data_IF_286413648291
#
_entry.id   IF_286413648291
#
_cell.length_a   1.000
_cell.length_b   1.000
_cell.length_c   1.000
_cell.angle_alpha   90.00
_cell.angle_beta   90.00
_cell.angle_gamma   90.00
#
_symmetry.space_group_name_H-M   'P 1'
#
loop_
_entity.id
_entity.type
_entity.pdbx_description
1 polymer ?
#
# COMPACT_ATOMS: atom_id res chain seq x y z
N UNK A 1 13.60 26.06 -5.02
CA UNK A 1 14.06 25.74 -4.12
C UNK A 1 13.72 23.92 -3.48
N UNK A 2 14.47 23.21 -4.58
CA UNK A 2 14.45 21.63 -4.79
C UNK A 2 15.68 20.95 -3.83
N UNK A 3 15.66 21.43 -2.74
CA UNK A 3 16.59 20.65 -1.83
C UNK A 3 16.06 19.56 -0.71
N UNK A 4 16.48 18.52 -0.56
CA UNK A 4 15.91 17.28 -0.12
C UNK A 4 15.45 17.69 1.46
N UNK A 5 14.17 16.96 1.75
CA UNK A 5 13.95 16.78 3.26
C UNK A 5 13.27 15.89 3.72
N UNK A 6 13.44 15.86 5.08
CA UNK A 6 13.38 13.95 5.43
C UNK A 6 11.69 14.11 5.53
N UNK A 7 11.23 13.10 5.30
CA UNK A 7 9.59 12.56 4.87
C UNK A 7 8.94 12.06 5.97
N UNK A 8 7.92 12.30 6.55
CA UNK A 8 7.26 12.10 7.77
C UNK A 8 7.32 10.72 7.83
N UNK A 9 6.93 10.25 9.47
CA UNK A 9 6.73 8.95 9.45
C UNK A 9 5.25 8.82 8.97
N UNK A 10 5.01 7.34 8.76
CA UNK A 10 3.58 7.16 8.09
C UNK A 10 3.64 5.89 8.57
N UNK A 11 2.85 5.47 8.86
CA UNK A 11 1.76 4.20 8.80
C UNK A 11 0.77 3.06 8.22
N UNK A 12 0.88 1.92 7.88
CA UNK A 12 -0.25 1.66 7.45
C UNK A 12 -0.51 0.13 8.14
N UNK A 13 -1.92 0.02 7.58
CA UNK A 13 -2.71 -1.10 8.51
C UNK A 13 -3.45 -1.93 7.08
N UNK A 14 -2.66 -3.14 7.73
CA UNK A 14 -3.07 -4.48 6.51
C UNK A 14 -4.10 -5.11 7.26
N UNK A 15 -5.50 -5.99 7.03
CA UNK A 15 -6.22 -6.41 7.35
C UNK A 15 -6.83 -7.81 6.45
N UNK A 16 -6.79 -9.15 7.02
CA UNK A 16 -7.79 -10.02 6.15
C UNK A 16 -8.72 -10.85 7.28
N UNK A 17 -9.81 -11.61 6.56
CA UNK A 17 -10.43 -12.24 7.09
C UNK A 17 -11.00 -13.49 6.32
N UNK A 18 -10.95 -14.51 6.99
CA UNK A 18 -11.11 -15.75 5.94
C UNK A 18 -11.95 -16.50 6.82
N UNK A 19 -12.93 -17.32 6.43
CA UNK A 19 -13.85 -18.10 6.35
C UNK A 19 -13.68 -19.62 6.31
N UNK A 20 -13.98 -20.48 6.85
CA UNK A 20 -13.79 -21.76 6.36
C UNK A 20 -15.10 -22.46 5.79
N UNK A 21 -16.08 -22.39 4.70
CA UNK A 21 -17.20 -22.60 3.97
C UNK A 21 -17.48 -23.85 4.38
N UNK A 22 -16.43 -24.55 3.56
CA UNK A 22 -16.23 -26.23 4.08
C UNK A 22 -15.21 -26.71 4.98
N UNK A 23 -14.68 -28.34 4.96
CA UNK A 23 -13.51 -28.02 5.11
C UNK A 23 -12.55 -28.54 4.57
N UNK A 24 -13.03 -28.53 3.92
CA UNK A 24 -12.58 -28.42 1.92
C UNK A 24 -11.97 -26.83 1.51
N UNK A 25 -12.92 -25.88 1.77
CA UNK A 25 -12.87 -24.95 0.75
C UNK A 25 -13.24 -23.79 2.11
N UNK A 26 -12.04 -22.84 1.77
CA UNK A 26 -11.94 -21.69 2.60
C UNK A 26 -11.75 -20.36 1.56
N UNK A 27 -12.61 -19.20 1.96
CA UNK A 27 -12.71 -17.48 1.20
C UNK A 27 -12.40 -17.07 2.36
N UNK A 28 -10.91 -15.99 1.80
CA UNK A 28 -10.58 -15.03 2.69
C UNK A 28 -10.99 -13.30 1.43
N UNK A 29 -11.09 -12.43 2.49
CA UNK A 29 -11.23 -11.27 1.69
C UNK A 29 -10.06 -10.38 2.63
N UNK A 30 -9.01 -9.62 1.82
CA UNK A 30 -8.13 -8.80 2.50
C UNK A 30 -7.65 -7.27 1.54
N UNK A 31 -7.53 -6.66 2.86
CA UNK A 31 -6.46 -5.57 2.46
C UNK A 31 -5.64 -5.31 2.48
N UNK A 32 -3.98 -4.57 1.82
CA UNK A 32 -2.79 -4.11 2.65
C UNK A 32 -3.24 -2.56 2.16
N UNK A 33 -2.74 -1.89 3.15
CA UNK A 33 -3.12 -0.57 3.89
C UNK A 33 -4.67 0.11 3.36
N UNK A 34 -5.71 -0.30 3.77
CA UNK A 34 -6.85 -0.52 3.83
C UNK A 34 -7.29 0.75 4.12
N UNK A 35 -6.49 2.10 4.43
CA UNK A 35 -6.83 3.08 4.47
C UNK A 35 -6.75 3.99 3.19
N UNK A 36 -5.93 3.62 2.18
CA UNK A 36 -5.17 4.08 0.93
C UNK A 36 -4.37 5.19 1.42
N UNK A 37 -3.70 4.63 2.40
CA UNK A 37 -2.40 5.95 2.04
C UNK A 37 -1.03 5.74 1.51
N UNK A 38 -1.45 7.30 0.63
CA UNK A 38 0.09 7.46 -0.41
C UNK A 38 0.81 7.90 0.19
N UNK A 39 1.86 7.55 -0.86
CA UNK A 39 3.78 7.99 -0.15
C UNK A 39 3.26 9.61 -0.01
N UNK A 40 4.91 10.25 0.61
CA UNK A 40 4.57 11.62 0.92
C UNK A 40 5.03 12.36 -0.62
N UNK A 41 4.07 13.44 -0.80
CA UNK A 41 4.82 13.90 -2.21
C UNK A 41 5.79 14.87 -1.98
N UNK A 42 6.61 14.87 -3.56
CA UNK A 42 7.98 15.58 -3.46
C UNK A 42 7.09 17.47 -3.47
N UNK A 43 8.05 18.41 -3.26
CA UNK A 43 8.19 19.51 -3.26
C UNK A 43 7.34 20.19 -4.41
N UNK A 44 6.50 21.08 -4.58
CA UNK A 44 6.38 21.49 -5.63
C UNK A 44 7.88 22.36 -6.97
N UNK A 45 7.43 21.68 -8.27
CA UNK A 45 8.85 21.72 -9.11
C UNK A 45 9.88 20.96 -8.92
N UNK A 46 9.66 20.14 -8.09
CA UNK A 46 10.52 18.84 -8.36
C UNK A 46 10.61 17.70 -9.30
N UNK A 47 9.22 17.55 -9.51
CA UNK A 47 8.91 16.69 -11.08
C UNK A 47 9.71 17.42 -12.09
N UNK A 48 9.94 18.05 -12.80
CA UNK A 48 10.97 19.13 -13.50
C UNK A 48 12.59 18.99 -13.43
N UNK A 49 12.86 18.27 -12.06
CA UNK A 49 14.09 17.84 -12.07
C UNK A 49 14.82 16.33 -12.06
N UNK A 50 13.77 16.09 -10.74
CA UNK A 50 13.56 14.45 -10.69
C UNK A 50 13.06 13.80 -11.77
N UNK A 51 11.92 14.02 -12.35
CA UNK A 51 11.16 13.31 -12.93
C UNK A 51 10.35 12.28 -12.22
N UNK A 52 9.94 12.60 -10.59
CA UNK A 52 9.20 12.03 -9.83
C UNK A 52 8.36 12.71 -9.44
N UNK A 53 7.20 11.87 -8.43
CA UNK A 53 5.95 12.73 -8.08
C UNK A 53 6.25 12.41 -6.31
N UNK A 54 6.18 11.20 -6.14
CA UNK A 54 7.03 10.79 -4.60
C UNK A 54 8.03 10.58 -4.34
N UNK A 55 8.43 10.40 -3.03
CA UNK A 55 9.69 10.05 -2.41
C UNK A 55 9.91 8.58 -2.30
N UNK A 56 10.77 8.03 -3.20
CA UNK A 56 11.13 6.81 -3.48
C UNK A 56 11.61 6.16 -2.17
N UNK A 57 12.23 6.70 -1.95
CA UNK A 57 13.14 6.13 -0.55
C UNK A 57 11.89 5.84 0.98
N UNK A 58 10.87 6.26 0.94
CA UNK A 58 10.13 5.84 2.20
C UNK A 58 9.60 4.41 2.47
N UNK A 59 8.68 4.42 3.51
CA UNK A 59 8.37 2.94 4.44
C UNK A 59 7.46 1.76 3.38
N UNK A 60 7.07 2.75 2.55
CA UNK A 60 6.07 1.84 1.79
C UNK A 60 5.88 2.69 -0.18
N UNK A 61 4.76 1.99 -0.91
CA UNK A 61 5.10 2.30 -2.10
C UNK A 61 4.14 3.45 -2.39
N UNK A 62 4.33 4.47 -3.49
CA UNK A 62 3.06 4.91 -4.31
C UNK A 62 1.99 4.34 -4.32
N UNK A 63 1.78 2.86 -4.43
CA UNK A 63 0.99 2.28 -5.11
C UNK A 63 -0.96 2.70 -4.38
N UNK A 64 -0.52 3.12 -2.92
CA UNK A 64 -2.07 3.44 -2.33
C UNK A 64 -2.56 1.91 -1.71
N UNK A 65 -3.61 1.29 -1.90
CA UNK A 65 -4.14 0.35 -1.06
C UNK A 65 -4.75 -0.27 -1.76
N UNK A 66 -3.96 -1.84 -1.83
CA UNK A 66 -4.51 -3.04 -2.17
C UNK A 66 -5.43 -4.04 -2.04
N UNK A 67 -6.06 -4.13 -2.07
CA UNK A 67 -7.57 -5.12 -1.78
C UNK A 67 -8.12 -6.33 -2.92
N UNK A 68 -8.08 -7.68 -2.07
CA UNK A 68 -8.16 -8.95 -2.85
C UNK A 68 -8.99 -9.73 -1.89
N UNK A 69 -9.65 -10.68 -3.23
CA UNK A 69 -10.00 -11.86 -2.54
C UNK A 69 -9.24 -13.09 -3.03
N UNK A 70 -9.36 -14.49 -2.09
CA UNK A 70 -8.21 -15.81 -2.25
C UNK A 70 -9.53 -16.76 -1.95
N UNK A 71 -9.36 -17.86 -2.91
CA UNK A 71 -9.78 -19.53 -2.45
C UNK A 71 -8.99 -20.18 -2.50
N UNK A 72 -9.31 -20.65 -1.50
CA UNK A 72 -8.44 -22.15 -1.14
C UNK A 72 -9.19 -23.44 -1.01
N UNK A 73 -8.89 -24.23 -2.11
CA UNK A 73 -9.46 -25.73 -2.30
C UNK A 73 -8.11 -26.84 -1.75
N UNK A 74 -8.59 -27.31 -0.89
CA UNK A 74 -7.91 -28.83 -0.68
C UNK A 74 -8.48 -30.09 -1.05
N UNK A 75 -7.64 -31.10 -1.73
CA UNK A 75 -8.12 -32.23 -2.28
C UNK A 75 -7.52 -33.75 -1.57
#
# INVERSE_FOLDING_TARGET
DWGSEVADAAVTIDLEVSYAVLDNLTVSVGANNIFDQEAQKLKDGTLGELGGVYYESGPFDYNGGFYYGRVNYRF
#
